data_IF_382742438690
#
_entry.id   IF_382742438690
#
_cell.length_a   1.000
_cell.length_b   1.000
_cell.length_c   1.000
_cell.angle_alpha   90.00
_cell.angle_beta   90.00
_cell.angle_gamma   90.00
#
_symmetry.space_group_name_H-M   'P 1'
#
loop_
_entity.id
_entity.type
_entity.pdbx_description
1 polymer ?
#
# COMPACT_ATOMS: atom_id res chain seq x y z
N UNK A 1 83.18 23.26 51.08
CA UNK A 1 82.45 22.43 51.17
C UNK A 1 81.04 23.52 51.36
N UNK A 2 80.23 23.42 50.45
CA UNK A 2 79.27 22.55 49.76
C UNK A 2 78.80 23.00 48.19
N UNK A 3 79.07 22.67 47.00
CA UNK A 3 78.67 23.06 45.67
C UNK A 3 77.16 22.21 45.71
N UNK A 4 76.24 23.12 44.98
CA UNK A 4 74.98 22.07 45.09
C UNK A 4 74.38 22.24 43.18
N UNK A 5 74.74 21.33 42.51
CA UNK A 5 74.89 21.44 40.74
C UNK A 5 73.52 21.52 40.76
N UNK A 6 72.72 22.30 40.24
CA UNK A 6 71.45 22.27 39.41
C UNK A 6 71.83 21.39 38.17
N UNK A 7 71.02 19.83 38.27
CA UNK A 7 70.90 19.16 37.43
C UNK A 7 69.16 19.45 36.21
N UNK A 8 69.46 19.77 35.10
CA UNK A 8 68.49 20.04 34.70
C UNK A 8 68.12 19.10 34.01
N UNK A 9 66.93 18.32 34.26
CA UNK A 9 66.49 16.84 33.52
C UNK A 9 65.25 17.39 32.05
N UNK A 10 66.26 17.10 31.01
CA UNK A 10 66.03 16.91 30.00
C UNK A 10 64.68 16.28 29.73
N UNK A 11 63.28 15.99 29.89
CA UNK A 11 62.36 14.97 29.39
C UNK A 11 62.83 14.88 27.43
N UNK A 12 62.91 13.82 27.17
CA UNK A 12 63.18 13.28 25.67
C UNK A 12 61.66 12.74 25.26
N UNK A 13 60.75 13.24 25.40
CA UNK A 13 59.52 13.11 24.90
C UNK A 13 59.89 11.89 23.58
N UNK A 14 60.18 10.59 23.79
CA UNK A 14 59.99 9.80 22.62
C UNK A 14 58.37 9.52 21.81
N UNK A 15 58.37 10.70 20.91
CA UNK A 15 56.80 10.40 19.89
C UNK A 15 56.90 9.24 19.50
N UNK A 16 56.35 8.10 19.94
CA UNK A 16 55.58 6.98 19.15
C UNK A 16 54.64 6.65 17.34
N UNK A 17 55.23 7.16 16.58
CA UNK A 17 54.89 7.29 14.95
C UNK A 17 53.92 6.06 15.16
N UNK A 18 52.90 6.02 15.64
CA UNK A 18 51.60 4.88 14.57
C UNK A 18 51.25 5.47 13.43
N UNK A 19 52.13 5.11 12.32
CA UNK A 19 51.57 4.88 11.36
C UNK A 19 49.94 4.02 11.02
N UNK A 20 48.76 4.88 11.01
CA UNK A 20 47.44 4.21 10.57
C UNK A 20 46.71 5.38 9.88
N UNK A 21 46.81 4.86 8.76
CA UNK A 21 45.57 5.51 8.26
C UNK A 21 44.58 6.45 8.72
N UNK A 22 44.39 7.79 9.15
CA UNK A 22 43.03 8.79 9.40
C UNK A 22 42.20 8.13 9.17
N UNK A 23 41.42 7.68 10.10
CA UNK A 23 39.98 7.49 10.42
C UNK A 23 39.29 8.63 10.16
N UNK A 24 38.84 9.65 9.18
CA UNK A 24 38.32 10.38 9.58
C UNK A 24 37.11 10.07 9.80
N UNK A 25 37.18 10.69 11.11
CA UNK A 25 35.43 11.02 12.26
C UNK A 25 35.50 12.17 11.37
N UNK A 26 34.20 11.62 10.84
CA UNK A 26 33.43 12.96 9.97
C UNK A 26 32.97 14.04 11.14
N UNK A 27 33.36 15.24 10.87
CA UNK A 27 33.13 16.42 11.72
C UNK A 27 31.40 16.57 11.57
N UNK A 28 30.76 16.56 13.14
CA UNK A 28 29.38 16.65 12.52
C UNK A 28 28.67 17.78 11.62
N UNK A 29 28.52 18.01 10.23
CA UNK A 29 27.77 18.32 9.46
C UNK A 29 27.03 19.48 10.08
N UNK A 30 27.80 20.60 9.80
CA UNK A 30 26.86 21.88 9.31
C UNK A 30 25.24 21.30 8.42
N UNK A 31 24.41 21.75 9.18
CA UNK A 31 23.33 21.60 8.07
C UNK A 31 23.29 22.12 7.02
N UNK A 32 23.09 21.03 5.63
CA UNK A 32 23.46 20.98 4.65
C UNK A 32 24.15 20.61 3.58
N UNK A 33 25.41 20.01 3.93
CA UNK A 33 26.57 19.24 3.55
C UNK A 33 25.98 17.94 3.14
N UNK A 34 26.45 17.24 1.97
CA UNK A 34 26.50 15.97 1.50
C UNK A 34 27.53 15.23 1.94
N UNK A 35 26.97 14.03 2.36
CA UNK A 35 28.22 13.07 2.26
C UNK A 35 28.03 11.55 1.74
N UNK A 36 29.07 11.30 0.88
CA UNK A 36 29.29 10.35 0.30
C UNK A 36 29.22 8.68 1.06
N UNK A 37 28.16 8.11 0.39
CA UNK A 37 27.77 6.84 1.51
C UNK A 37 28.56 5.67 1.05
N UNK A 38 28.99 4.92 1.80
CA UNK A 38 29.85 3.73 1.55
C UNK A 38 29.47 2.61 2.10
N UNK A 39 29.81 1.71 1.04
CA UNK A 39 30.03 0.34 1.63
C UNK A 39 30.61 -0.29 2.78
N UNK A 40 30.55 -1.60 3.46
CA UNK A 40 30.76 -2.30 4.80
C UNK A 40 32.46 -2.22 4.68
N UNK A 41 32.58 -2.38 3.20
CA UNK A 41 33.92 -2.54 2.47
C UNK A 41 35.00 -1.44 2.60
N UNK A 42 34.24 -0.11 2.45
CA UNK A 42 34.34 1.13 2.36
C UNK A 42 34.42 1.47 0.43
N UNK A 43 33.64 0.28 -0.28
CA UNK A 43 33.44 0.89 -1.63
C UNK A 43 32.60 2.01 -1.95
N UNK A 44 32.08 2.64 -3.00
CA UNK A 44 31.30 3.17 -3.01
C UNK A 44 29.92 2.60 -3.65
N UNK A 45 29.45 3.74 -2.62
CA UNK A 45 27.94 2.61 -3.45
C UNK A 45 27.05 2.99 -5.06
N UNK A 46 27.94 3.63 -5.54
CA UNK A 46 27.67 3.69 -7.11
C UNK A 46 28.27 2.91 -7.89
N UNK A 47 27.95 2.18 -9.27
CA UNK A 47 28.93 1.89 -10.21
C UNK A 47 29.14 2.03 -11.48
N UNK A 48 28.94 4.07 -11.02
CA UNK A 48 28.37 5.04 -11.99
C UNK A 48 27.61 4.72 -12.98
N UNK A 49 26.46 3.91 -13.13
CA UNK A 49 25.42 4.29 -13.42
C UNK A 49 24.05 4.42 -12.63
N UNK A 50 24.48 3.32 -11.79
CA UNK A 50 23.53 3.52 -10.38
C UNK A 50 23.62 3.31 -9.20
N UNK A 51 22.83 3.99 -7.93
CA UNK A 51 23.24 4.08 -6.74
C UNK A 51 22.67 2.45 -6.09
N UNK A 52 23.60 2.05 -4.56
CA UNK A 52 22.54 1.04 -4.15
C UNK A 52 22.84 1.09 -2.68
N UNK A 53 22.03 0.72 -2.04
CA UNK A 53 22.01 0.40 -0.65
C UNK A 53 22.86 -0.75 -0.23
N UNK A 54 23.08 -1.78 -0.99
CA UNK A 54 23.53 -3.31 -1.12
C UNK A 54 25.01 -3.11 0.27
N UNK A 55 25.02 -3.88 0.91
CA UNK A 55 26.17 -3.85 1.82
C UNK A 55 26.59 -2.81 2.74
N UNK A 56 25.80 -1.43 2.73
CA UNK A 56 25.92 -0.54 3.83
C UNK A 56 25.64 -0.76 5.63
N UNK A 57 26.30 -0.32 6.00
CA UNK A 57 26.08 -0.09 7.64
C UNK A 57 24.61 0.21 7.72
N UNK A 58 24.02 1.17 7.32
CA UNK A 58 22.78 1.88 7.37
C UNK A 58 22.11 0.75 6.62
N UNK A 59 21.53 0.24 5.90
CA UNK A 59 20.71 -0.64 5.37
C UNK A 59 20.46 -1.59 6.20
N UNK A 60 21.74 -2.43 6.69
CA UNK A 60 21.09 -3.57 7.67
C UNK A 60 20.89 -2.87 9.36
N UNK A 61 21.07 -1.55 9.83
CA UNK A 61 20.65 -1.14 10.70
C UNK A 61 19.07 -1.02 10.96
N UNK A 62 18.52 -0.55 9.52
CA UNK A 62 17.51 -0.22 9.37
C UNK A 62 16.15 -0.62 8.71
N UNK A 63 16.67 -1.57 7.79
CA UNK A 63 16.23 -2.84 7.21
C UNK A 63 15.92 -3.99 8.12
N UNK A 64 16.28 -3.99 9.33
CA UNK A 64 15.85 -5.57 9.95
C UNK A 64 14.25 -6.10 9.75
N UNK A 65 13.49 -5.49 9.62
CA UNK A 65 12.03 -5.55 9.98
C UNK A 65 11.77 -6.06 8.51
N UNK A 66 12.52 -6.11 7.33
CA UNK A 66 11.69 -7.07 6.02
C UNK A 66 13.01 -8.06 5.77
N UNK A 67 13.49 -8.66 5.99
CA UNK A 67 14.60 -9.16 5.57
C UNK A 67 14.72 -9.64 4.11
N UNK A 68 13.55 -9.78 3.64
CA UNK A 68 13.64 -9.90 1.86
C UNK A 68 12.75 -8.98 1.50
N UNK A 69 12.91 -7.43 1.87
CA UNK A 69 12.97 -6.55 1.18
C UNK A 69 13.44 -6.67 -0.26
N UNK A 70 13.48 -6.27 -1.50
CA UNK A 70 14.11 -5.87 -2.09
C UNK A 70 15.20 -4.45 -2.11
N UNK A 71 16.90 -4.97 -1.89
CA UNK A 71 17.61 -3.50 -1.88
C UNK A 71 17.07 -2.25 -2.68
N UNK A 72 16.90 -1.27 -2.32
CA UNK A 72 16.69 0.03 -3.80
C UNK A 72 17.80 0.44 -4.35
N UNK A 73 17.29 0.39 -5.43
CA UNK A 73 18.39 0.80 -6.64
C UNK A 73 17.99 2.25 -7.02
N UNK A 74 18.65 2.96 -7.30
CA UNK A 74 18.60 5.03 -8.10
C UNK A 74 19.27 5.09 -9.27
N UNK A 75 18.46 5.49 -10.09
CA UNK A 75 19.14 6.12 -10.97
C UNK A 75 20.41 7.58 -10.65
N UNK A 76 21.34 7.59 -11.55
CA UNK A 76 21.99 9.34 -11.17
C UNK A 76 20.82 10.56 -11.53
N UNK A 77 21.18 11.30 -10.87
CA UNK A 77 19.98 11.89 -10.48
C UNK A 77 18.62 11.66 -9.13
N UNK A 78 18.93 10.62 -9.28
CA UNK A 78 17.53 10.85 -8.16
C UNK A 78 17.70 11.26 -6.89
N UNK A 79 16.61 12.21 -6.53
CA UNK A 79 16.61 12.24 -5.15
C UNK A 79 15.86 11.46 -4.24
N UNK A 80 15.95 11.42 -2.99
CA UNK A 80 15.26 10.33 -2.09
C UNK A 80 15.63 10.70 -0.81
N UNK A 81 14.70 10.46 0.13
CA UNK A 81 14.96 10.01 1.17
C UNK A 81 16.29 8.79 2.22
N UNK A 82 16.96 9.15 2.96
CA UNK A 82 17.85 8.01 3.50
C UNK A 82 16.65 6.89 4.00
N UNK A 83 17.10 5.55 3.77
CA UNK A 83 16.68 4.45 4.64
C UNK A 83 16.03 5.16 6.49
N UNK A 84 16.89 6.23 6.89
CA UNK A 84 16.53 6.06 8.21
C UNK A 84 14.68 7.05 7.70
N UNK A 85 14.34 7.71 7.00
CA UNK A 85 13.67 8.88 7.12
C UNK A 85 14.16 10.05 6.74
N UNK A 86 15.50 10.17 7.76
CA UNK A 86 15.81 12.25 7.87
C UNK A 86 16.52 12.36 7.24
N UNK A 87 17.37 12.03 6.67
CA UNK A 87 18.23 12.68 5.77
C UNK A 87 17.90 12.96 4.28
N UNK A 88 17.74 14.34 3.73
CA UNK A 88 18.16 14.08 1.92
C UNK A 88 19.16 13.58 1.79
N UNK A 89 18.83 12.67 0.42
CA UNK A 89 20.03 12.14 -0.32
C UNK A 89 19.60 12.31 -1.94
N UNK A 90 20.73 12.17 -2.53
CA UNK A 90 20.83 11.91 -4.26
C UNK A 90 21.94 11.14 -4.76
N UNK A 91 21.66 10.55 -5.92
CA UNK A 91 22.38 9.64 -6.31
C UNK A 91 23.22 10.17 -7.38
N UNK A 92 24.78 10.70 -7.01
CA UNK A 92 26.00 10.72 -8.18
C UNK A 92 26.21 9.46 -9.11
N UNK A 93 27.19 10.55 -10.05
CA UNK A 93 28.44 9.46 -10.47
C UNK A 93 29.23 8.53 -9.52
N UNK A 94 29.38 9.15 -8.29
CA UNK A 94 30.03 8.28 -6.81
C UNK A 94 29.76 8.09 -6.08
N UNK A 95 28.12 8.17 -5.98
CA UNK A 95 27.35 6.81 -5.43
C UNK A 95 26.45 7.67 -4.65
N UNK A 96 25.81 7.35 -3.29
CA UNK A 96 24.61 8.14 -2.44
C UNK A 96 25.15 8.98 -1.85
N UNK A 97 24.67 10.11 -1.96
CA UNK A 97 25.10 11.83 -1.41
C UNK A 97 23.70 11.99 -0.93
N UNK A 98 24.22 11.74 0.72
CA UNK A 98 23.45 12.00 1.98
C UNK A 98 23.36 13.28 2.79
N UNK A 99 22.69 14.62 2.78
CA UNK A 99 22.40 15.28 3.86
C UNK A 99 23.43 14.54 5.96
N UNK A 100 23.70 15.06 6.46
CA UNK A 100 24.15 14.64 7.71
C UNK A 100 23.46 14.94 9.00
N UNK A 101 22.32 15.48 8.82
CA UNK A 101 21.21 15.88 9.77
C UNK A 101 21.43 15.05 11.29
N UNK A 102 21.69 15.83 12.25
CA UNK A 102 21.19 15.27 13.77
C UNK A 102 19.72 14.66 13.40
N UNK A 103 20.02 13.24 13.75
CA UNK A 103 18.78 12.80 13.75
C UNK A 103 18.33 12.84 15.28
N UNK A 104 17.87 14.02 15.87
CA UNK A 104 17.64 13.75 17.28
C UNK A 104 16.21 12.33 16.96
N UNK A 105 16.25 11.08 18.03
CA UNK A 105 15.43 10.50 18.30
C UNK A 105 14.16 10.28 17.93
N UNK A 106 13.89 8.72 17.32
CA UNK A 106 13.21 8.13 15.97
C UNK A 106 11.43 9.53 15.99
N UNK A 107 12.02 10.03 14.91
CA UNK A 107 10.61 10.89 14.45
C UNK A 107 9.94 9.43 14.04
N UNK A 108 8.55 9.52 14.75
CA UNK A 108 7.68 8.47 14.20
C UNK A 108 7.69 8.45 13.01
N UNK A 109 7.85 7.37 11.56
CA UNK A 109 7.41 7.88 10.16
C UNK A 109 5.95 8.86 10.32
N UNK A 110 5.76 9.17 9.36
CA UNK A 110 4.82 10.97 9.85
C UNK A 110 3.64 10.21 9.70
N UNK A 111 3.70 8.46 9.60
CA UNK A 111 2.36 7.72 10.23
C UNK A 111 2.68 6.47 11.15
N UNK A 112 3.51 6.91 12.42
CA UNK A 112 3.63 5.94 12.90
C UNK A 112 2.80 6.39 14.51
N UNK A 113 1.61 5.70 14.91
CA UNK A 113 0.93 6.11 16.14
C UNK A 113 1.81 5.25 16.92
N UNK A 114 1.51 5.22 18.34
CA UNK A 114 1.67 4.56 19.69
C UNK A 114 0.89 3.24 19.33
N UNK A 115 1.91 2.23 20.09
CA UNK A 115 1.22 0.60 20.15
C UNK A 115 0.38 0.72 20.95
N UNK A 116 -0.39 1.65 21.58
CA UNK A 116 -1.41 1.51 22.66
C UNK A 116 -2.45 0.42 21.97
N UNK A 117 -3.45 0.01 22.86
CA UNK A 117 -4.59 -0.65 22.32
C UNK A 117 -5.59 -0.37 23.39
N UNK A 118 -6.98 -0.27 22.45
CA UNK A 118 -8.09 -0.15 23.06
C UNK A 118 -9.06 -1.30 23.22
N UNK A 119 -9.48 -1.85 23.85
CA UNK A 119 -10.35 -3.04 24.01
C UNK A 119 -11.57 -2.90 23.74
N UNK A 120 -12.16 -3.69 22.82
CA UNK A 120 -13.94 -3.64 22.07
C UNK A 120 -14.37 -4.28 23.34
N UNK A 121 -15.85 -3.58 22.97
CA UNK A 121 -17.30 -4.54 23.72
C UNK A 121 -17.18 -6.08 23.29
N UNK A 122 -16.80 -6.34 22.22
CA UNK A 122 -17.01 -7.81 21.62
C UNK A 122 -15.78 -8.81 21.98
N UNK A 123 -15.12 -7.64 22.86
CA UNK A 123 -13.33 -8.30 23.21
C UNK A 123 -11.99 -8.38 22.32
N UNK A 124 -12.45 -7.73 21.20
CA UNK A 124 -11.29 -7.41 20.17
C UNK A 124 -10.35 -6.30 20.69
N UNK A 125 -9.31 -6.19 20.11
CA UNK A 125 -8.78 -4.75 19.99
C UNK A 125 -8.05 -4.23 18.83
N UNK A 126 -8.61 -2.99 19.13
CA UNK A 126 -7.54 -1.70 17.41
C UNK A 126 -6.81 -1.25 18.64
N UNK A 127 -5.66 -1.02 17.48
CA UNK A 127 -4.58 0.45 17.46
C UNK A 127 -4.99 1.65 17.36
N UNK A 128 -4.56 2.61 17.31
CA UNK A 128 -4.04 4.17 16.97
C UNK A 128 -3.96 3.85 15.08
N UNK A 129 -4.91 4.80 14.38
CA UNK A 129 -4.49 4.81 12.87
C UNK A 129 -4.57 6.70 12.58
N UNK A 130 -4.64 6.89 11.31
CA UNK A 130 -4.80 8.08 11.37
C UNK A 130 -3.48 9.35 11.52
N UNK A 131 -3.57 10.53 10.74
CA UNK A 131 -2.55 11.43 11.29
C UNK A 131 -3.44 12.04 12.59
N UNK A 132 -4.02 11.84 12.73
CA UNK A 132 -3.94 12.07 14.23
C UNK A 132 -3.65 10.98 15.42
N UNK A 133 -3.16 9.73 15.08
CA UNK A 133 -3.13 8.78 16.27
C UNK A 133 -4.70 8.69 16.96
N UNK A 134 -5.58 8.12 16.31
CA UNK A 134 -7.03 8.43 16.94
C UNK A 134 -7.61 6.92 17.52
N UNK A 135 -7.95 5.94 18.02
CA UNK A 135 -7.98 5.03 17.55
C UNK A 135 -9.07 4.36 17.03
N UNK A 136 -8.56 3.50 16.29
CA UNK A 136 -9.36 2.84 14.85
C UNK A 136 -11.34 2.13 15.45
N UNK A 137 -12.07 2.63 15.01
CA UNK A 137 -13.38 2.05 15.22
C UNK A 137 -13.31 0.56 15.82
N UNK A 138 -13.81 0.06 16.71
CA UNK A 138 -14.12 -1.08 16.56
C UNK A 138 -14.86 -2.00 15.84
N UNK A 139 -14.97 -3.80 15.35
CA UNK A 139 -15.45 -4.13 14.79
C UNK A 139 -16.66 -3.76 15.09
N UNK A 140 -17.66 -3.62 14.05
CA UNK A 140 -18.96 -3.18 14.72
C UNK A 140 -19.67 -1.70 14.95
N UNK A 141 -18.21 -1.27 15.08
CA UNK A 141 -18.93 0.59 15.40
C UNK A 141 -18.45 1.51 14.28
N UNK A 142 -19.17 0.47 12.87
CA UNK A 142 -19.59 1.39 11.92
C UNK A 142 -20.64 2.42 12.42
N UNK A 143 -21.15 3.42 11.82
CA UNK A 143 -22.30 3.99 12.31
C UNK A 143 -23.39 3.18 11.90
N UNK A 144 -24.02 3.16 12.67
CA UNK A 144 -25.28 2.20 12.98
C UNK A 144 -25.99 2.37 11.50
N UNK A 145 -25.57 0.99 10.96
CA UNK A 145 -26.54 1.50 9.48
C UNK A 145 -28.38 0.78 9.72
N UNK A 146 -28.99 2.01 8.69
CA UNK A 146 -30.43 1.46 8.75
C UNK A 146 -30.55 -0.10 8.46
N UNK A 147 -31.87 -0.95 9.17
CA UNK A 147 -32.01 -2.25 9.14
C UNK A 147 -32.85 -3.03 7.89
N UNK A 148 -31.75 -1.27 6.66
CA UNK A 148 -33.05 -1.99 5.55
C UNK A 148 -32.34 -3.03 4.65
N UNK A 149 -33.09 -4.13 4.14
CA UNK A 149 -32.43 -5.18 3.21
C UNK A 149 -32.59 -5.42 2.01
N UNK A 150 -31.76 -5.27 1.46
CA UNK A 150 -31.45 -5.19 -0.43
C UNK A 150 -31.76 -6.47 -1.07
N UNK A 151 -32.72 -6.96 -1.94
CA UNK A 151 -32.87 -8.15 -2.29
C UNK A 151 -31.48 -8.47 -3.71
N UNK A 152 -30.88 -9.15 -3.49
CA UNK A 152 -29.72 -9.19 -4.73
C UNK A 152 -30.10 -10.24 -6.11
N UNK A 153 -29.17 -9.54 -7.58
CA UNK A 153 -29.98 -10.35 -8.30
C UNK A 153 -29.43 -12.18 -8.00
N UNK A 154 -29.05 -12.68 -7.62
CA UNK A 154 -28.98 -14.38 -6.68
C UNK A 154 -30.17 -14.50 -6.10
N UNK A 155 -30.53 -13.71 -5.76
CA UNK A 155 -31.91 -14.05 -4.77
C UNK A 155 -31.86 -14.02 -3.28
N UNK A 156 -30.54 -13.71 -2.93
CA UNK A 156 -30.07 -13.55 -1.64
C UNK A 156 -30.61 -11.93 -0.92
N UNK A 157 -30.41 -11.71 0.47
CA UNK A 157 -30.64 -10.62 1.10
C UNK A 157 -29.63 -10.30 1.94
N UNK A 158 -28.93 -8.97 2.03
CA UNK A 158 -28.01 -8.06 2.43
C UNK A 158 -28.87 -6.51 2.90
N UNK A 159 -27.57 -6.64 4.20
CA UNK A 159 -27.76 -5.21 4.97
C UNK A 159 -26.58 -4.58 4.51
N UNK A 160 -26.68 -3.41 5.08
CA UNK A 160 -25.76 -1.99 4.99
C UNK A 160 -24.86 -2.84 5.56
N UNK A 161 -23.44 -2.65 4.89
CA UNK A 161 -22.63 -2.76 5.96
C UNK A 161 -21.49 -1.50 5.42
N UNK A 162 -20.23 -2.11 6.40
CA UNK A 162 -18.59 -0.91 6.53
C UNK A 162 -19.01 0.22 6.57
N UNK A 163 -18.05 1.39 6.83
CA UNK A 163 -17.72 2.50 7.16
C UNK A 163 -18.85 3.80 6.26
N UNK A 164 -19.27 3.49 4.96
CA UNK A 164 -20.03 4.05 4.69
C UNK A 164 -21.84 3.60 4.79
N UNK A 165 -22.26 1.91 4.74
CA UNK A 165 -22.91 1.68 4.90
C UNK A 165 -24.26 1.62 3.95
N UNK A 166 -23.18 0.97 2.60
CA UNK A 166 -23.59 0.17 1.62
C UNK A 166 -23.80 -0.67 1.49
N UNK A 167 -24.92 -1.53 0.41
CA UNK A 167 -25.20 -2.62 -0.02
C UNK A 167 -24.07 -3.84 -0.50
N UNK A 168 -23.58 -4.84 -0.19
CA UNK A 168 -22.87 -5.49 -1.33
C UNK A 168 -23.00 -6.79 -1.10
N UNK A 169 -23.40 -7.06 -2.11
CA UNK A 169 -24.36 -8.18 -3.21
C UNK A 169 -22.55 -9.41 -3.44
N UNK A 170 -23.38 -10.83 -2.77
CA UNK A 170 -22.15 -11.53 -2.95
C UNK A 170 -22.20 -11.73 -4.71
N UNK A 171 -20.68 -11.63 -5.34
CA UNK A 171 -20.26 -11.56 -6.48
C UNK A 171 -20.45 -10.43 -7.53
N UNK A 172 -20.81 -8.86 -6.56
CA UNK A 172 -20.52 -8.59 -7.67
C UNK A 172 -19.24 -7.26 -7.88
N UNK A 173 -18.62 -8.38 -7.93
CA UNK A 173 -16.82 -8.34 -8.19
C UNK A 173 -17.30 -7.92 -9.69
N UNK A 174 -16.39 -6.92 -10.49
CA UNK A 174 -16.39 -6.83 -11.74
C UNK A 174 -15.92 -7.88 -12.33
N UNK A 175 -17.35 -8.49 -12.91
CA UNK A 175 -16.83 -9.86 -13.61
C UNK A 175 -15.83 -8.95 -14.92
N UNK A 176 -15.01 -9.34 -15.19
CA UNK A 176 -13.95 -9.10 -16.50
C UNK A 176 -14.72 -10.73 -17.50
N UNK A 177 -15.51 -9.49 -18.30
CA UNK A 177 -15.97 -10.24 -19.13
C UNK A 177 -15.15 -10.18 -20.74
N UNK A 178 -14.82 -11.29 -21.59
CA UNK A 178 -14.06 -11.27 -22.73
C UNK A 178 -14.92 -10.16 -23.38
N UNK A 179 -14.02 -9.43 -24.17
CA UNK A 179 -14.15 -8.48 -25.11
C UNK A 179 -14.99 -9.82 -25.93
N UNK A 180 -15.90 -10.32 -26.27
CA UNK A 180 -16.85 -10.99 -27.46
C UNK A 180 -17.64 -10.02 -27.70
N UNK A 181 -17.25 -9.26 -29.08
CA UNK A 181 -18.35 -8.77 -30.06
C UNK A 181 -19.13 -9.15 -30.80
N UNK A 182 -20.52 -9.61 -30.69
CA UNK A 182 -21.17 -10.60 -31.85
C UNK A 182 -22.39 -9.01 -32.01
N UNK A 183 -22.56 -9.42 -33.18
CA UNK A 183 -23.75 -8.87 -34.27
C UNK A 183 -24.82 -9.38 -34.19
N UNK A 184 -26.01 -8.81 -33.90
CA UNK A 184 -27.06 -9.07 -33.79
C UNK A 184 -27.86 -9.86 -35.54
N UNK A 185 -28.79 -10.33 -35.29
CA UNK A 185 -29.94 -10.47 -36.88
C UNK A 185 -30.05 -9.06 -37.60
N UNK A 186 -30.34 -7.98 -36.85
CA UNK A 186 -30.96 -6.22 -37.35
C UNK A 186 -29.30 -5.78 -37.51
N UNK A 187 -28.37 -6.23 -37.39
CA UNK A 187 -27.09 -5.58 -38.18
C UNK A 187 -26.17 -4.73 -36.58
N UNK A 188 -27.17 -4.66 -35.24
CA UNK A 188 -26.70 -4.21 -34.02
C UNK A 188 -25.74 -4.98 -33.41
N UNK A 189 -24.99 -4.09 -32.28
CA UNK A 189 -24.00 -5.03 -31.54
C UNK A 189 -24.65 -5.39 -29.89
N UNK A 190 -24.40 -6.70 -29.97
CA UNK A 190 -24.99 -7.45 -29.01
C UNK A 190 -24.79 -6.49 -27.19
N UNK A 191 -25.84 -6.51 -26.59
CA UNK A 191 -25.73 -5.62 -25.35
C UNK A 191 -25.21 -6.85 -24.36
N UNK A 192 -24.22 -6.45 -23.38
CA UNK A 192 -23.29 -7.17 -22.71
C UNK A 192 -24.63 -7.48 -21.41
N UNK A 193 -25.31 -8.53 -21.06
CA UNK A 193 -25.47 -9.08 -20.00
C UNK A 193 -25.05 -9.26 -18.60
N UNK A 194 -25.33 -8.86 -17.30
CA UNK A 194 -24.97 -9.05 -15.79
C UNK A 194 -24.34 -10.17 -15.64
N UNK A 195 -24.40 -11.13 -16.97
CA UNK A 195 -23.83 -12.44 -16.51
C UNK A 195 -22.54 -13.28 -17.78
N UNK A 196 -22.57 -11.70 -18.55
CA UNK A 196 -21.39 -12.15 -19.57
C UNK A 196 -22.31 -12.61 -20.89
N UNK A 197 -23.89 -12.85 -20.67
CA UNK A 197 -24.52 -12.96 -22.11
C UNK A 197 -24.67 -12.18 -23.08
N UNK A 198 -24.16 -12.17 -24.11
CA UNK A 198 -24.80 -11.57 -25.61
C UNK A 198 -25.87 -11.71 -25.60
N UNK A 199 -26.79 -10.23 -25.31
CA UNK A 199 -28.45 -10.07 -25.66
C UNK A 199 -28.39 -9.05 -26.54
N UNK A 200 -29.13 -9.92 -27.83
CA UNK A 200 -29.64 -9.33 -29.15
C UNK A 200 -31.38 -8.97 -28.92
N UNK A 201 -31.30 -7.80 -29.74
CA UNK A 201 -32.68 -7.59 -29.77
C UNK A 201 -34.24 -8.76 -29.90
N UNK A 202 -33.71 -9.70 -30.99
CA UNK A 202 -34.34 -10.94 -30.97
C UNK A 202 -34.43 -12.04 -30.00
N UNK A 203 -33.50 -11.85 -29.25
CA UNK A 203 -33.60 -12.85 -27.31
C UNK A 203 -34.19 -11.49 -26.78
N UNK A 204 -34.86 -10.60 -26.87
CA UNK A 204 -35.65 -9.92 -25.84
C UNK A 204 -37.09 -10.31 -25.90
N UNK A 205 -37.01 -11.16 -24.11
CA UNK A 205 -38.73 -11.70 -23.80
C UNK A 205 -39.62 -10.25 -24.61
N UNK A 206 -40.45 -10.37 -25.39
CA UNK A 206 -41.56 -9.24 -25.86
C UNK A 206 -42.44 -9.19 -25.17
N UNK A 207 -42.48 -7.91 -24.47
CA UNK A 207 -43.09 -7.48 -23.27
C UNK A 207 -44.61 -7.69 -23.34
N UNK A 208 -45.25 -8.52 -22.99
CA UNK A 208 -47.03 -8.59 -23.32
C UNK A 208 -47.31 -7.91 -22.20
N UNK A 209 -48.64 -7.61 -22.50
CA UNK A 209 -49.29 -6.53 -21.00
C UNK A 209 -49.77 -8.26 -20.04
N UNK A 210 -49.93 -7.29 -18.83
CA UNK A 210 -49.88 -7.93 -17.61
C UNK A 210 -51.29 -8.49 -17.25
N UNK A 211 -51.58 -8.90 -18.17
CA UNK A 211 -53.40 -9.74 -18.50
C UNK A 211 -53.09 -10.99 -17.96
N UNK A 212 -54.03 -11.78 -16.94
CA UNK A 212 -53.99 -12.77 -16.43
C UNK A 212 -54.99 -13.70 -17.49
N UNK A 213 -55.66 -15.13 -17.57
CA UNK A 213 -56.79 -15.74 -18.60
C UNK A 213 -56.79 -16.95 -17.52
N UNK A 214 -57.83 -17.13 -16.92
CA UNK A 214 -58.32 -18.43 -16.47
C UNK A 214 -58.50 -19.65 -17.36
N UNK A 215 -57.46 -20.59 -17.14
CA UNK A 215 -58.10 -21.94 -18.17
C UNK A 215 -58.73 -22.64 -17.75
N UNK A 216 -59.20 -23.77 -18.26
CA UNK A 216 -60.17 -24.86 -18.15
C UNK A 216 -59.95 -25.53 -16.72
N UNK A 217 -58.95 -25.66 -16.73
CA UNK A 217 -58.41 -26.30 -15.74
C UNK A 217 -58.36 -25.69 -13.86
N UNK A 218 -58.83 -24.44 -14.42
CA UNK A 218 -58.65 -23.21 -13.34
C UNK A 218 -57.25 -22.52 -12.93
N UNK A 219 -56.46 -23.14 -13.92
CA UNK A 219 -55.14 -22.53 -13.90
C UNK A 219 -55.22 -20.93 -14.12
N UNK A 220 -54.13 -19.82 -13.93
CA UNK A 220 -53.90 -18.90 -14.47
C UNK A 220 -52.67 -18.10 -15.37
N UNK A 221 -53.09 -18.13 -16.53
CA UNK A 221 -51.72 -18.32 -17.28
C UNK A 221 -51.74 -16.19 -17.81
N UNK A 222 -50.36 -15.94 -18.08
CA UNK A 222 -50.17 -14.51 -18.69
C UNK A 222 -49.97 -15.31 -19.81
N UNK A 223 -49.85 -13.78 -20.94
CA UNK A 223 -49.18 -13.71 -22.22
C UNK A 223 -48.09 -14.18 -22.36
N UNK A 224 -47.98 -14.55 -23.55
CA UNK A 224 -46.57 -15.26 -23.19
C UNK A 224 -46.12 -15.57 -25.24
N UNK A 225 -44.99 -15.72 -25.34
CA UNK A 225 -44.44 -16.08 -26.46
C UNK A 225 -44.37 -14.29 -27.46
N UNK A 226 -44.11 -14.56 -29.10
CA UNK A 226 -43.45 -13.45 -29.34
C UNK A 226 -45.05 -12.76 -29.82
N UNK A 227 -46.26 -13.51 -30.03
CA UNK A 227 -47.46 -12.37 -30.26
C UNK A 227 -48.34 -12.30 -28.95
N UNK A 228 -47.28 -12.66 -27.71
CA UNK A 228 -48.66 -12.02 -26.68
C UNK A 228 -49.65 -12.95 -26.40
N UNK A 229 -49.84 -14.34 -26.53
CA UNK A 229 -51.42 -15.22 -26.67
C UNK A 229 -51.08 -15.84 -25.28
N UNK A 230 -52.45 -16.26 -24.96
CA UNK A 230 -52.51 -17.05 -23.71
C UNK A 230 -52.49 -18.45 -24.27
N UNK A 231 -51.52 -19.65 -23.73
CA UNK A 231 -50.76 -20.59 -23.96
C UNK A 231 -51.81 -21.23 -22.33
N UNK A 232 -52.87 -22.24 -22.61
CA UNK A 232 -53.26 -22.60 -21.34
C UNK A 232 -52.34 -24.25 -21.80
N UNK A 233 -52.54 -24.78 -20.45
CA UNK A 233 -51.81 -26.17 -20.30
C UNK A 233 -52.56 -27.10 -20.74
N UNK A 234 -52.31 -28.19 -21.98
CA UNK A 234 -53.18 -29.56 -22.17
C UNK A 234 -53.66 -30.49 -21.47
#
# INVERSE_FOLDING_TARGET
MRSIILSSVALVSVVVACGGSEASIPSPGTNGEQQLQTRKDGTATGDGASCSWANTTTYDLVAPSAPDAPVPTYKLGDEFKSIDGCNDCTCSDKGIMCTLRACEQPQPPEHGCTMDAKVCPDGSSVGRQGPKCEFAPCPGEGPICTADAKKCPDGSYVGRSGPKCEFACPGDEPIACPAIARTCADGSNAKLGPKCELICPEDRPVPCTDDAKQCPDGTYVGRTGPKCEFVCPK
#
